data_IF_824972375522
#
_entry.id   IF_824972375522
#
_cell.length_a   1.000
_cell.length_b   1.000
_cell.length_c   1.000
_cell.angle_alpha   90.00
_cell.angle_beta   90.00
_cell.angle_gamma   90.00
#
_symmetry.space_group_name_H-M   'P 1'
#
loop_
_entity.id
_entity.type
_entity.pdbx_description
1 polymer ?
#
# COMPACT_ATOMS: atom_id res chain seq x y z
N UNK A 1 10.05 -36.73 -27.06
CA UNK A 1 9.92 -35.23 -27.06
C UNK A 1 9.36 -35.04 -26.17
N UNK A 2 10.20 -33.78 -24.93
CA UNK A 2 9.77 -33.33 -23.84
C UNK A 2 9.20 -31.86 -24.79
N UNK A 3 8.12 -31.03 -24.33
CA UNK A 3 9.01 -30.27 -23.26
C UNK A 3 7.78 -29.50 -22.28
N UNK A 4 7.80 -29.61 -21.00
CA UNK A 4 6.76 -28.91 -20.19
C UNK A 4 7.17 -27.31 -19.89
N UNK A 5 6.01 -26.94 -20.14
CA UNK A 5 5.82 -25.13 -19.80
C UNK A 5 6.43 -25.43 -18.43
N UNK A 6 7.51 -24.67 -18.33
CA UNK A 6 8.07 -24.04 -16.71
C UNK A 6 7.26 -22.90 -16.91
N UNK A 7 6.49 -22.46 -15.55
CA UNK A 7 5.98 -21.35 -15.16
C UNK A 7 6.93 -20.67 -14.51
N UNK A 8 8.09 -19.85 -14.66
CA UNK A 8 9.15 -19.43 -14.21
C UNK A 8 8.44 -18.15 -13.34
N UNK A 9 8.50 -18.07 -12.05
CA UNK A 9 8.11 -17.19 -10.82
C UNK A 9 9.31 -15.32 -10.79
N UNK A 10 9.19 -14.65 -10.79
CA UNK A 10 9.50 -13.39 -10.60
C UNK A 10 9.91 -12.41 -11.71
N UNK A 11 9.43 -11.36 -11.76
CA UNK A 11 10.56 -10.33 -11.37
C UNK A 11 9.72 -9.33 -10.90
N UNK A 12 9.86 -8.64 -9.31
CA UNK A 12 9.84 -7.36 -8.82
C UNK A 12 10.80 -6.38 -9.34
N UNK A 13 10.62 -5.84 -10.35
CA UNK A 13 11.98 -4.34 -9.57
C UNK A 13 11.22 -3.29 -10.79
N UNK A 14 11.24 -1.92 -9.77
CA UNK A 14 11.50 -0.47 -9.72
C UNK A 14 11.94 0.46 -9.01
N UNK A 15 12.71 -0.67 -8.13
CA UNK A 15 13.12 -0.20 -6.77
C UNK A 15 14.41 -0.77 -6.26
N UNK A 16 15.09 -1.88 -7.11
CA UNK A 16 16.47 -2.40 -6.59
C UNK A 16 17.58 -1.93 -7.42
N UNK A 17 17.02 -1.09 -8.93
CA UNK A 17 18.51 -0.18 -8.99
C UNK A 17 19.10 0.98 -8.47
N UNK A 18 17.88 0.96 -7.58
CA UNK A 18 18.93 2.33 -6.74
C UNK A 18 19.61 1.80 -5.64
N UNK A 19 19.63 0.45 -5.30
CA UNK A 19 20.23 -0.10 -3.98
C UNK A 19 22.06 -0.74 -4.62
N UNK A 20 21.60 -0.95 -6.11
CA UNK A 20 23.29 -1.32 -6.65
C UNK A 20 24.65 -0.60 -6.88
N UNK A 21 24.59 0.55 -6.29
CA UNK A 21 26.20 1.22 -6.71
C UNK A 21 27.16 1.81 -5.50
N UNK A 22 26.35 1.07 -3.98
CA UNK A 22 27.50 1.48 -3.07
C UNK A 22 27.50 0.00 -2.41
N UNK A 23 28.28 -0.68 -2.59
CA UNK A 23 28.76 -1.85 -1.39
C UNK A 23 29.80 -3.16 -2.30
N UNK A 24 30.73 -3.05 -2.89
CA UNK A 24 31.78 -4.08 -2.58
C UNK A 24 32.12 -4.14 -1.61
N UNK A 25 31.79 -4.66 -0.18
CA UNK A 25 32.58 -5.79 0.50
C UNK A 25 31.82 -6.69 1.32
N UNK A 26 32.50 -8.13 0.70
CA UNK A 26 31.76 -9.15 0.79
C UNK A 26 30.95 -9.22 2.68
N UNK A 27 29.88 -9.89 3.49
CA UNK A 27 30.25 -10.25 4.50
C UNK A 27 29.51 -12.05 4.24
N UNK A 28 30.23 -12.91 5.26
CA UNK A 28 30.31 -14.25 5.31
C UNK A 28 28.99 -14.42 5.75
N UNK A 29 28.42 -16.26 5.63
CA UNK A 29 27.11 -16.80 5.96
C UNK A 29 27.29 -16.79 7.29
N UNK A 30 28.34 -16.66 8.04
CA UNK A 30 28.17 -17.24 9.49
C UNK A 30 27.67 -16.07 10.33
N UNK A 31 27.07 -14.93 10.35
CA UNK A 31 26.18 -13.85 11.70
C UNK A 31 25.14 -14.52 12.02
N UNK A 32 24.74 -14.98 10.92
CA UNK A 32 23.15 -15.78 11.01
C UNK A 32 22.63 -16.07 11.96
N UNK A 33 23.21 -15.91 13.10
CA UNK A 33 23.36 -17.02 14.34
C UNK A 33 23.61 -15.86 15.75
N UNK A 34 22.28 -15.11 15.98
CA UNK A 34 22.62 -14.09 17.40
C UNK A 34 21.43 -13.34 17.60
N UNK A 35 20.17 -13.65 17.12
CA UNK A 35 18.84 -12.71 18.08
C UNK A 35 17.64 -13.45 17.66
N UNK A 36 17.87 -14.57 19.01
CA UNK A 36 16.09 -15.31 19.92
C UNK A 36 15.52 -14.09 19.94
N UNK A 37 14.42 -13.62 18.64
CA UNK A 37 13.38 -12.65 19.03
C UNK A 37 12.02 -13.44 18.65
N UNK A 38 11.61 -14.39 19.79
CA UNK A 38 10.28 -14.52 19.26
C UNK A 38 9.46 -13.50 19.23
N UNK A 39 8.63 -12.94 17.67
CA UNK A 39 8.27 -12.51 17.47
C UNK A 39 6.70 -13.00 17.94
N UNK A 40 6.21 -12.38 18.92
CA UNK A 40 5.10 -12.27 19.16
C UNK A 40 4.10 -11.72 18.15
N UNK A 41 3.50 -12.59 17.98
CA UNK A 41 2.55 -11.66 17.14
C UNK A 41 1.63 -10.70 17.93
N UNK A 42 1.85 -10.00 18.18
CA UNK A 42 1.47 -8.54 18.83
C UNK A 42 0.23 -8.49 18.18
N UNK A 43 -0.90 -8.85 18.51
CA UNK A 43 -2.39 -9.08 18.01
C UNK A 43 -2.61 -6.73 18.16
N UNK A 44 -2.07 -6.26 17.00
CA UNK A 44 -2.38 -5.20 17.08
C UNK A 44 -3.68 -4.86 17.18
N UNK A 45 -4.54 -4.73 17.98
CA UNK A 45 -5.60 -4.05 18.96
C UNK A 45 -5.37 -2.76 18.24
N UNK A 46 -5.85 -2.78 16.69
CA UNK A 46 -6.35 -1.13 16.52
C UNK A 46 -7.56 -0.70 17.24
N UNK A 47 -7.27 0.43 17.94
CA UNK A 47 -8.21 1.40 18.30
C UNK A 47 -9.38 1.35 17.79
N UNK A 48 -10.70 0.65 18.55
CA UNK A 48 -11.86 1.34 17.26
C UNK A 48 -12.28 2.22 17.74
N UNK A 49 -11.58 3.31 16.65
CA UNK A 49 -12.57 4.66 16.90
C UNK A 49 -13.59 4.36 16.67
N UNK A 50 -14.68 4.28 17.32
CA UNK A 50 -15.63 4.68 17.66
C UNK A 50 -16.39 5.41 16.68
N UNK A 51 -16.50 6.01 16.12
CA UNK A 51 -17.15 7.27 14.80
C UNK A 51 -18.67 6.43 14.78
N UNK A 52 -19.24 7.69 15.46
CA UNK A 52 -20.06 7.49 15.84
C UNK A 52 -21.53 7.20 14.45
N UNK A 53 -22.50 6.55 14.47
CA UNK A 53 -23.51 6.01 13.93
C UNK A 53 -23.80 7.66 13.07
N UNK A 54 -23.73 8.86 13.84
CA UNK A 54 -24.52 10.02 12.94
C UNK A 54 -23.44 10.75 12.46
N UNK A 55 -22.47 10.17 12.58
CA UNK A 55 -21.28 10.82 11.86
C UNK A 55 -20.90 10.65 10.15
N UNK A 56 -21.42 9.66 10.70
CA UNK A 56 -21.06 8.55 8.90
C UNK A 56 -22.22 9.43 8.02
N UNK A 57 -23.58 9.87 8.53
CA UNK A 57 -24.59 10.16 7.40
C UNK A 57 -24.14 11.78 6.58
N UNK A 58 -23.56 12.65 7.60
CA UNK A 58 -23.21 14.03 7.09
C UNK A 58 -21.67 14.08 6.14
N UNK A 59 -21.12 12.99 5.91
CA UNK A 59 -19.75 13.15 5.15
C UNK A 59 -20.30 12.41 4.09
N UNK A 60 -20.64 11.72 3.21
CA UNK A 60 -20.85 11.43 1.98
C UNK A 60 -20.42 12.14 0.89
N UNK A 61 -19.33 11.41 0.07
CA UNK A 61 -19.46 11.66 -1.18
C UNK A 61 -19.96 10.77 -1.61
N UNK A 62 -21.50 11.98 -2.45
CA UNK A 62 -22.21 11.07 -3.40
C UNK A 62 -21.13 10.90 -4.88
N UNK A 63 -20.55 11.42 -5.00
CA UNK A 63 -19.96 10.77 -6.77
C UNK A 63 -18.79 9.50 -6.51
N UNK A 64 -18.88 9.36 -5.30
CA UNK A 64 -18.26 7.74 -5.19
C UNK A 64 -19.03 6.48 -5.51
N UNK A 65 -20.24 7.13 -5.54
CA UNK A 65 -21.31 6.29 -6.09
C UNK A 65 -22.19 5.97 -7.32
N UNK A 66 -21.34 7.23 -8.09
CA UNK A 66 -21.70 7.24 -9.59
C UNK A 66 -20.54 7.07 -10.09
N UNK A 67 -21.40 6.06 -11.58
CA UNK A 67 -20.10 5.49 -12.31
C UNK A 67 -19.29 6.68 -12.93
N UNK A 68 -17.82 6.14 -13.21
CA UNK A 68 -16.87 6.85 -14.03
C UNK A 68 -16.84 7.23 -15.14
N UNK A 69 -16.82 8.24 -15.91
CA UNK A 69 -16.90 8.26 -17.44
C UNK A 69 -14.99 9.02 -17.70
N UNK A 70 -14.20 7.88 -17.75
CA UNK A 70 -12.96 8.37 -17.80
C UNK A 70 -12.19 8.66 -19.58
N UNK A 71 -12.02 9.09 -19.71
CA UNK A 71 -10.88 9.42 -20.37
C UNK A 71 -9.59 8.81 -20.74
N UNK A 72 -9.19 7.85 -21.11
CA UNK A 72 -7.75 7.22 -20.61
C UNK A 72 -6.78 7.86 -22.22
N UNK A 73 -5.56 7.75 -21.55
CA UNK A 73 -4.53 8.25 -22.21
C UNK A 73 -3.34 7.27 -22.40
N UNK A 74 -3.19 6.43 -23.07
CA UNK A 74 -2.08 5.99 -22.91
C UNK A 74 -0.41 6.29 -23.10
N UNK A 75 0.69 6.05 -22.14
CA UNK A 75 1.57 6.40 -22.28
C UNK A 75 2.23 5.20 -22.71
N UNK A 76 2.76 4.75 -23.17
CA UNK A 76 3.70 3.65 -23.55
C UNK A 76 5.50 4.15 -24.13
N UNK A 77 6.46 2.80 -23.95
CA UNK A 77 7.78 2.81 -23.74
C UNK A 77 8.38 1.49 -23.81
N UNK A 78 9.52 1.46 -24.30
CA UNK A 78 10.04 0.12 -23.82
C UNK A 78 9.73 -0.37 -22.66
N UNK A 79 9.44 -1.35 -22.56
CA UNK A 79 9.23 -2.39 -20.90
C UNK A 79 7.90 -1.31 -20.11
N UNK A 80 7.26 -0.14 -20.97
CA UNK A 80 6.64 0.54 -20.26
C UNK A 80 5.37 0.65 -20.80
N UNK A 81 4.00 0.05 -19.87
CA UNK A 81 2.53 0.48 -20.49
C UNK A 81 1.66 0.83 -19.38
N UNK A 82 1.20 2.14 -19.53
CA UNK A 82 0.38 2.56 -18.35
C UNK A 82 -0.35 3.07 -19.28
N UNK A 83 -1.93 3.09 -18.22
CA UNK A 83 -3.02 3.93 -19.00
C UNK A 83 -3.47 5.53 -17.29
N UNK A 84 -3.35 6.65 -18.00
CA UNK A 84 -3.92 7.75 -17.18
C UNK A 84 -5.16 8.23 -17.80
N UNK A 85 -5.55 8.96 -16.48
CA UNK A 85 -6.93 9.48 -16.40
C UNK A 85 -7.28 10.59 -15.60
N UNK A 86 -7.39 11.93 -15.71
CA UNK A 86 -8.21 12.61 -14.62
C UNK A 86 -9.65 11.77 -13.91
N UNK A 87 -8.95 11.07 -13.08
CA UNK A 87 -10.55 10.13 -12.15
C UNK A 87 -11.34 10.83 -11.57
N UNK A 88 -10.59 11.86 -10.20
CA UNK A 88 -11.41 12.76 -10.10
C UNK A 88 -11.28 14.42 -10.56
N UNK A 89 -12.46 15.20 -10.61
CA UNK A 89 -12.41 16.61 -11.07
C UNK A 89 -11.38 17.41 -9.40
N UNK A 90 -11.09 18.55 -9.81
CA UNK A 90 -10.53 18.82 -8.55
C UNK A 90 -11.28 19.56 -7.25
N UNK A 91 -12.22 19.57 -7.38
CA UNK A 91 -13.67 19.54 -6.34
C UNK A 91 -13.43 18.49 -5.52
N UNK A 92 -13.74 17.20 -6.65
CA UNK A 92 -13.78 15.91 -6.15
C UNK A 92 -12.46 15.93 -5.62
N UNK A 93 -11.28 15.65 -5.68
CA UNK A 93 -10.38 15.27 -5.30
C UNK A 93 -9.80 16.38 -3.95
N UNK A 94 -10.46 17.43 -3.69
CA UNK A 94 -10.23 18.24 -3.11
C UNK A 94 -10.97 17.69 -1.37
N UNK A 95 -11.94 17.19 -1.77
CA UNK A 95 -12.95 16.28 -0.62
C UNK A 95 -12.55 15.37 -0.53
N UNK A 96 -11.97 14.18 -1.41
CA UNK A 96 -11.47 12.94 -1.19
C UNK A 96 -10.52 13.36 0.09
N UNK A 97 -9.02 14.68 -0.67
CA UNK A 97 -8.13 14.94 0.31
C UNK A 97 -8.62 15.15 1.60
N UNK A 98 -9.93 16.14 1.68
CA UNK A 98 -9.77 16.51 3.05
C UNK A 98 -11.02 15.44 4.01
N UNK A 99 -11.19 14.49 3.62
CA UNK A 99 -12.00 13.20 4.36
C UNK A 99 -10.87 12.04 4.79
N UNK A 100 -9.62 11.93 3.72
CA UNK A 100 -8.86 11.29 3.94
C UNK A 100 -7.94 12.02 4.99
N UNK A 101 -7.50 13.10 5.07
CA UNK A 101 -7.12 13.20 6.20
C UNK A 101 -7.80 13.19 7.85
N UNK A 102 -9.10 13.27 8.02
CA UNK A 102 -10.15 12.73 9.02
C UNK A 102 -9.94 11.48 9.61
N UNK A 103 -9.82 10.12 8.59
CA UNK A 103 -10.09 8.50 8.24
C UNK A 103 -9.26 8.05 8.34
N UNK A 104 -7.86 8.51 7.26
CA UNK A 104 -6.55 7.65 7.53
C UNK A 104 -5.67 7.78 9.11
N UNK A 105 -5.76 6.62 9.46
CA UNK A 105 -4.98 7.12 10.81
C UNK A 105 -3.55 6.22 10.61
N UNK A 106 -2.55 7.44 10.15
CA UNK A 106 -1.28 6.31 10.00
C UNK A 106 -0.29 5.79 10.87
N UNK A 107 0.29 4.75 10.42
CA UNK A 107 1.60 4.44 11.06
C UNK A 107 2.44 5.73 11.97
N UNK A 108 2.95 5.33 13.80
CA UNK A 108 3.40 5.42 14.60
C UNK A 108 4.21 5.17 14.99
N UNK A 109 5.80 5.19 16.20
CA UNK A 109 6.07 4.75 16.69
C UNK A 109 7.19 3.61 16.05
N UNK A 110 7.55 2.39 16.00
CA UNK A 110 8.21 1.61 15.44
C UNK A 110 7.45 1.11 14.06
N UNK A 111 6.23 0.94 13.92
CA UNK A 111 5.17 0.78 12.76
C UNK A 111 5.62 1.79 11.84
N UNK A 112 6.59 3.26 11.82
CA UNK A 112 6.93 3.93 11.31
C UNK A 112 8.36 3.85 10.90
N UNK A 113 8.86 3.13 11.51
CA UNK A 113 10.57 2.89 11.52
C UNK A 113 10.93 1.82 9.76
N UNK A 114 12.00 1.59 9.38
CA UNK A 114 12.83 0.91 8.89
C UNK A 114 13.60 1.02 8.73
N UNK A 115 14.30 -0.46 8.73
CA UNK A 115 15.87 -0.74 8.74
C UNK A 115 16.61 -1.28 7.44
N UNK A 116 17.64 -0.08 7.68
CA UNK A 116 18.51 0.27 6.09
C UNK A 116 19.82 -0.02 6.73
N UNK A 117 20.57 -0.73 5.82
CA UNK A 117 22.17 -1.27 6.76
C UNK A 117 22.45 -1.71 7.87
N UNK A 118 21.23 -2.36 8.56
CA UNK A 118 21.27 -2.96 9.87
C UNK A 118 21.06 -1.56 11.00
N UNK A 119 20.49 -0.76 10.64
CA UNK A 119 19.93 0.62 11.39
C UNK A 119 18.52 0.88 11.53
N UNK A 120 17.81 0.80 12.14
CA UNK A 120 16.24 1.55 12.47
C UNK A 120 16.27 2.91 12.36
N UNK A 121 15.90 2.95 11.22
CA UNK A 121 15.67 4.88 10.55
C UNK A 121 14.14 5.25 10.67
N UNK A 122 13.34 6.05 10.98
CA UNK A 122 12.41 6.99 10.65
C UNK A 122 12.28 7.28 9.26
N UNK A 123 10.80 6.60 8.51
CA UNK A 123 11.08 6.71 8.03
C UNK A 123 9.97 8.21 7.21
N UNK A 124 10.64 9.27 6.12
CA UNK A 124 10.12 10.99 6.03
C UNK A 124 8.89 11.03 5.44
N UNK A 125 8.22 10.17 5.85
CA UNK A 125 7.08 10.45 5.64
C UNK A 125 5.59 9.36 6.21
N UNK A 126 4.62 9.84 6.06
CA UNK A 126 3.37 9.04 6.88
C UNK A 126 2.99 7.99 6.16
N UNK A 127 2.75 6.62 5.96
CA UNK A 127 2.38 5.38 5.71
C UNK A 127 1.44 4.67 6.21
N UNK A 128 0.59 4.44 5.42
CA UNK A 128 0.02 2.89 6.48
C UNK A 128 -0.62 2.32 5.30
N UNK A 129 -1.01 1.17 5.21
CA UNK A 129 -1.55 -0.44 4.50
C UNK A 129 -2.82 -0.40 5.20
N UNK A 130 -3.55 -0.39 4.14
CA UNK A 130 -5.67 -1.28 4.07
C UNK A 130 -5.19 -2.16 3.49
N UNK A 131 -6.03 -3.38 3.86
CA UNK A 131 -6.69 -4.04 2.86
C UNK A 131 -7.51 -5.52 3.29
N UNK A 132 -7.80 -6.63 2.73
CA UNK A 132 -8.59 -7.83 3.19
C UNK A 132 -8.05 -8.15 4.73
N UNK A 133 -8.75 -8.67 5.11
CA UNK A 133 -8.37 -9.34 6.62
C UNK A 133 -7.25 -10.28 6.35
N UNK A 134 -6.27 -10.12 7.34
CA UNK A 134 -5.06 -10.84 7.58
C UNK A 134 -4.21 -10.80 6.56
N UNK A 135 -4.36 -9.93 5.21
CA UNK A 135 -2.85 -9.60 4.62
C UNK A 135 -1.75 -8.45 5.43
N UNK A 136 -0.71 -8.95 5.66
CA UNK A 136 0.78 -8.31 5.40
C UNK A 136 1.43 -7.79 4.54
N UNK A 137 2.28 -6.82 4.77
CA UNK A 137 3.21 -6.37 3.39
C UNK A 137 4.78 -5.94 4.09
N UNK A 138 5.46 -6.98 3.16
CA UNK A 138 6.97 -6.86 3.97
C UNK A 138 7.71 -5.95 2.98
N UNK A 139 8.31 -4.69 3.65
CA UNK A 139 9.35 -3.85 3.42
C UNK A 139 10.49 -3.87 3.91
N UNK A 140 11.56 -3.76 3.38
CA UNK A 140 13.12 -3.69 4.03
C UNK A 140 13.40 -4.89 5.26
N UNK A 141 12.74 -5.88 5.08
CA UNK A 141 12.76 -6.98 5.68
C UNK A 141 11.97 -6.81 7.25
N UNK A 142 10.99 -5.85 7.72
CA UNK A 142 9.88 -5.54 7.98
C UNK A 142 8.41 -5.76 7.60
N UNK A 143 7.51 -6.44 8.35
CA UNK A 143 6.35 -6.80 7.91
C UNK A 143 5.82 -6.31 8.42
N UNK A 144 4.51 -5.78 7.83
CA UNK A 144 3.13 -4.41 8.74
C UNK A 144 2.53 -5.10 8.40
N UNK A 145 1.29 -5.80 9.32
CA UNK A 145 -0.32 -5.97 8.99
C UNK A 145 -1.11 -4.71 8.19
N UNK A 146 -1.62 -5.27 7.34
CA UNK A 146 -2.55 -4.32 6.80
C UNK A 146 -3.60 -4.08 7.40
N UNK A 147 -4.35 -2.58 7.93
CA UNK A 147 -5.72 -2.03 8.37
C UNK A 147 -6.84 -2.61 7.69
N UNK A 148 -7.72 -2.87 8.09
CA UNK A 148 -9.19 -3.59 7.84
C UNK A 148 -9.76 -2.18 7.09
N UNK A 149 -10.16 -2.23 5.61
CA UNK A 149 -10.76 -1.48 4.80
C UNK A 149 -11.62 -0.15 5.75
N UNK A 150 -11.62 1.15 5.50
CA UNK A 150 -12.26 1.83 5.43
C UNK A 150 -13.34 1.97 4.80
N UNK A 151 -14.78 2.04 4.97
CA UNK A 151 -15.97 2.70 4.24
C UNK A 151 -15.84 3.71 2.84
N UNK A 152 -14.64 4.99 3.17
CA UNK A 152 -14.40 5.96 2.28
C UNK A 152 -13.49 4.51 1.30
N UNK A 153 -12.39 4.00 1.43
CA UNK A 153 -11.28 3.35 0.63
C UNK A 153 -12.05 2.39 0.28
N UNK A 154 -13.07 1.31 0.67
CA UNK A 154 -13.93 0.39 0.01
C UNK A 154 -14.89 1.09 -0.99
N UNK A 155 -15.13 2.39 -0.87
CA UNK A 155 -16.12 2.70 -1.94
C UNK A 155 -15.02 3.91 -3.33
N UNK A 156 -13.96 4.37 -3.02
CA UNK A 156 -13.04 4.45 -4.09
C UNK A 156 -12.06 3.30 -4.47
N UNK A 157 -12.16 2.15 -4.24
CA UNK A 157 -11.65 0.61 -4.59
C UNK A 157 -12.69 0.07 -5.57
N UNK A 158 -13.92 0.23 -5.61
CA UNK A 158 -15.09 -0.02 -5.82
C UNK A 158 -15.37 0.39 -7.15
N UNK A 159 -15.39 1.58 -7.55
CA UNK A 159 -15.16 2.46 -7.97
C UNK A 159 -14.13 2.99 -9.01
N UNK A 160 -12.49 2.86 -8.96
CA UNK A 160 -11.50 2.34 -9.49
C UNK A 160 -11.81 0.79 -10.31
N UNK A 161 -12.63 -0.10 -9.71
CA UNK A 161 -13.41 -1.38 -10.15
C UNK A 161 -13.64 -1.30 -11.46
N UNK A 162 -15.26 -0.78 -11.32
CA UNK A 162 -16.03 -0.46 -12.17
C UNK A 162 -15.39 0.41 -13.37
N UNK A 163 -14.34 1.06 -13.32
CA UNK A 163 -14.13 2.19 -14.45
C UNK A 163 -13.33 1.05 -15.12
N UNK A 164 -12.12 -0.20 -14.44
CA UNK A 164 -11.14 -0.18 -14.61
C UNK A 164 -11.18 -2.14 -15.20
N UNK A 165 -12.23 -2.63 -14.68
CA UNK A 165 -12.24 -3.84 -14.52
C UNK A 165 -11.01 -4.43 -13.59
N UNK A 166 -10.29 -4.29 -12.56
CA UNK A 166 -8.99 -4.70 -11.49
C UNK A 166 -9.42 -4.59 -10.23
N UNK A 167 -9.69 -5.96 -9.89
CA UNK A 167 -9.69 -6.05 -8.36
C UNK A 167 -8.48 -5.85 -7.25
N UNK A 168 -8.83 -5.14 -6.36
CA UNK A 168 -7.46 -4.72 -5.81
C UNK A 168 -7.91 -5.70 -3.95
N UNK A 169 -6.64 -5.65 -3.21
CA UNK A 169 -7.11 -6.21 -1.93
C UNK A 169 -6.28 -5.87 -1.22
N UNK A 170 -5.20 -4.87 -1.52
CA UNK A 170 -4.49 -3.66 -0.94
C UNK A 170 -4.59 -2.45 -1.02
N UNK A 171 -4.05 -1.53 -0.87
CA UNK A 171 -3.82 0.17 -0.52
C UNK A 171 -2.22 0.79 0.23
N UNK A 172 -1.66 1.19 -0.10
CA UNK A 172 -0.62 1.31 0.64
C UNK A 172 -0.69 3.10 0.39
N UNK A 173 -0.90 3.79 1.60
CA UNK A 173 -1.72 5.19 1.90
C UNK A 173 -0.29 5.88 2.18
N UNK A 174 0.43 6.98 1.55
CA UNK A 174 1.87 7.94 1.44
C UNK A 174 1.48 9.25 1.65
N UNK A 175 1.88 9.98 2.91
CA UNK A 175 1.47 11.08 2.87
C UNK A 175 2.59 12.17 3.33
#
# INVERSE_FOLDING_TARGET
>A
MESKCVRKKRHYDALDDIMHNIAGHAFSDDDFKKSKYELEVVDAEFPKGVISMEETLNNELPFLSQPRNCQWRAINAENLNLEYSNFYNEKEADMLMSQCEKEIIYNVGELAKVQMFGKWIDIPRKQVAYGDEGLTYTFSGKTLPARPWTSLLLKIRDQIYEATGYTFNFVLINR
#
